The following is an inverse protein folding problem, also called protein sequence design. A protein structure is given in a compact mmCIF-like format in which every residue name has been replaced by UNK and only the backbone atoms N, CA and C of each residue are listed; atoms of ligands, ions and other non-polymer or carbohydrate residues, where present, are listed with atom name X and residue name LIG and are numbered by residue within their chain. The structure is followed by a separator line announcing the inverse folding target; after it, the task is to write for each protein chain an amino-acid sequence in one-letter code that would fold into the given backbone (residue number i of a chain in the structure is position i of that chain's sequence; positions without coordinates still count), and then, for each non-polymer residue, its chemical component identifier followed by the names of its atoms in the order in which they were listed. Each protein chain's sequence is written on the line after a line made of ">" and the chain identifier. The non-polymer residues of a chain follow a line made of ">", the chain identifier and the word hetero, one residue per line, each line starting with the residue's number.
data_IF_386425542544
#
_entry.id   IF_386425542544
#
_cell.length_a   1.000
_cell.length_b   1.000
_cell.length_c   1.000
_cell.angle_alpha   90.00
_cell.angle_beta   90.00
_cell.angle_gamma   90.00
#
_symmetry.space_group_name_H-M   'P 1'
#
loop_
_entity.id
_entity.type
_entity.pdbx_description
1 polymer ?
#
# COMPACT_ATOMS: atom_id res chain seq x y z
N UNK A 1 10.67 5.08 10.86
CA UNK A 1 9.67 4.31 10.14
C UNK A 1 9.42 2.91 10.14
N UNK A 2 10.78 2.04 10.43
CA UNK A 2 11.27 0.94 10.85
C UNK A 2 11.37 0.42 12.20
N UNK A 3 11.58 1.63 13.04
CA UNK A 3 11.95 1.39 14.35
C UNK A 3 10.84 2.07 15.22
N UNK A 4 9.56 2.35 14.79
CA UNK A 4 8.42 2.70 15.19
C UNK A 4 7.70 2.08 16.82
N UNK A 5 7.96 2.69 17.93
CA UNK A 5 6.92 2.30 18.71
C UNK A 5 6.27 2.76 19.51
N UNK A 6 4.50 1.96 19.99
CA UNK A 6 3.50 2.42 20.25
C UNK A 6 3.61 3.22 22.12
N UNK A 7 3.15 3.79 22.63
CA UNK A 7 2.83 4.36 23.89
C UNK A 7 3.08 3.09 24.92
N UNK A 8 2.87 2.12 24.57
CA UNK A 8 3.03 0.68 25.34
C UNK A 8 4.43 0.01 25.03
N UNK A 9 5.12 0.21 24.42
CA UNK A 9 6.61 0.10 24.04
C UNK A 9 6.34 -0.85 22.98
N UNK A 10 5.69 -1.28 22.34
CA UNK A 10 5.29 -2.58 21.05
C UNK A 10 5.66 -2.25 19.72
N UNK A 11 6.57 -3.21 19.15
CA UNK A 11 6.74 -2.58 17.48
C UNK A 11 5.78 -2.08 16.98
N UNK A 12 5.83 -1.17 16.17
CA UNK A 12 4.72 -0.33 15.31
C UNK A 12 5.73 0.34 14.21
N UNK A 13 7.10 -0.51 13.69
CA UNK A 13 7.08 -0.66 12.08
C UNK A 13 6.31 -0.78 10.92
N UNK A 14 6.20 0.77 10.51
CA UNK A 14 5.50 0.77 9.12
C UNK A 14 5.65 0.05 8.22
N UNK A 15 7.09 -0.10 7.93
CA UNK A 15 8.18 -0.79 7.05
C UNK A 15 7.98 -2.13 7.40
N UNK A 16 8.26 -3.12 6.00
CA UNK A 16 8.43 -4.34 6.13
C UNK A 16 9.97 -4.65 6.73
N UNK A 17 10.60 -5.40 6.93
CA UNK A 17 11.71 -5.94 7.08
C UNK A 17 12.89 -5.70 5.84
N UNK A 18 12.23 -6.85 4.42
CA UNK A 18 12.23 -6.88 3.41
C UNK A 18 12.57 -5.75 2.43
N UNK A 19 11.57 -4.65 2.65
CA UNK A 19 11.09 -3.44 1.56
C UNK A 19 12.57 -2.37 2.40
N UNK A 20 12.55 -2.44 3.75
CA UNK A 20 13.75 -1.51 4.64
C UNK A 20 14.83 -1.93 4.14
N UNK A 21 15.25 -3.27 4.08
CA UNK A 21 16.68 -3.58 4.28
C UNK A 21 16.72 -3.04 2.62
N UNK A 22 16.21 -3.61 1.56
CA UNK A 22 16.19 -3.13 -0.14
C UNK A 22 16.50 -1.87 -0.10
N UNK A 23 15.72 -0.76 0.35
CA UNK A 23 15.76 0.77 0.60
C UNK A 23 17.27 1.12 1.06
N UNK A 24 17.51 0.46 2.03
CA UNK A 24 19.00 0.78 2.93
C UNK A 24 20.04 0.89 1.84
N UNK A 25 19.99 -0.79 1.39
CA UNK A 25 21.30 -1.37 0.22
C UNK A 25 21.09 -0.01 -0.90
N UNK A 26 20.08 0.19 -1.41
CA UNK A 26 20.32 0.77 -2.81
C UNK A 26 19.72 2.32 -2.34
N UNK A 27 20.37 2.87 -1.12
CA UNK A 27 19.49 4.59 -0.55
C UNK A 27 20.22 5.54 -1.45
N UNK A 28 21.41 5.56 -1.99
CA UNK A 28 21.74 6.80 -3.19
C UNK A 28 21.65 6.14 -4.35
N UNK A 29 21.21 5.47 -5.16
CA UNK A 29 20.49 4.86 -6.44
C UNK A 29 19.14 5.83 -6.21
N UNK A 30 18.12 5.45 -5.30
CA UNK A 30 17.01 5.22 -4.77
C UNK A 30 16.83 7.35 -4.77
N UNK A 31 17.91 8.07 -3.83
CA UNK A 31 17.73 9.57 -3.75
C UNK A 31 18.07 10.14 -4.80
N UNK A 32 18.89 9.53 -5.63
CA UNK A 32 19.56 10.35 -7.13
C UNK A 32 18.20 10.14 -7.80
N UNK A 33 17.44 9.21 -7.86
CA UNK A 33 16.39 9.21 -9.06
C UNK A 33 15.47 9.98 -8.75
N UNK A 34 15.04 10.20 -7.05
CA UNK A 34 13.82 10.87 -6.95
C UNK A 34 13.96 12.40 -7.08
N UNK A 35 12.78 13.16 -8.04
CA UNK A 35 12.47 14.37 -8.01
C UNK A 35 11.50 15.31 -7.50
N UNK A 36 12.22 15.43 -6.64
CA UNK A 36 10.85 16.64 -5.67
C UNK A 36 10.23 17.58 -5.93
N UNK A 37 10.73 18.16 -7.29
CA UNK A 37 10.01 19.22 -7.62
C UNK A 37 8.44 18.68 -8.43
N UNK A 38 8.32 17.55 -8.16
CA UNK A 38 6.71 16.75 -9.08
C UNK A 38 5.68 16.74 -7.76
N UNK A 39 6.48 16.70 -6.99
CA UNK A 39 6.20 17.23 -5.91
C UNK A 39 4.66 18.35 -5.93
N UNK A 40 4.92 19.53 -6.89
CA UNK A 40 4.14 20.32 -7.35
C UNK A 40 3.42 20.23 -8.64
N UNK A 41 3.39 18.98 -8.75
CA UNK A 41 2.55 18.54 -10.57
C UNK A 41 1.14 18.34 -10.23
N UNK A 42 1.15 17.97 -8.04
CA UNK A 42 -0.48 17.83 -8.32
C UNK A 42 -1.34 19.15 -7.49
N UNK A 43 -2.72 18.80 -8.22
CA UNK A 43 -3.25 19.81 -8.07
C UNK A 43 -3.48 20.53 -6.59
N UNK A 44 -4.53 20.89 -6.33
CA UNK A 44 -4.22 21.02 -4.72
C UNK A 44 -5.51 20.37 -3.74
N UNK A 45 -6.80 19.62 -5.11
CA UNK A 45 -7.31 18.80 -4.56
C UNK A 45 -6.46 17.24 -4.27
N UNK A 46 -6.06 16.79 -5.61
CA UNK A 46 -5.45 15.84 -5.67
C UNK A 46 -4.26 16.15 -4.11
N UNK A 47 -3.35 16.90 -4.12
CA UNK A 47 -2.73 16.90 -3.31
C UNK A 47 -3.08 16.65 -1.59
N UNK A 48 -4.43 17.58 -1.23
CA UNK A 48 -5.27 17.05 -0.31
C UNK A 48 -5.41 15.59 0.08
N UNK A 49 -5.74 15.01 -1.50
CA UNK A 49 -6.26 13.93 -0.97
C UNK A 49 -5.68 12.68 -0.50
N UNK A 50 -3.90 13.08 -1.25
CA UNK A 50 -2.81 12.25 -0.67
C UNK A 50 -2.81 12.82 1.05
N UNK A 51 -2.40 13.87 1.01
CA UNK A 51 -2.41 14.73 2.50
C UNK A 51 -3.17 13.79 3.52
N UNK A 52 -4.56 13.52 3.39
CA UNK A 52 -5.59 13.06 4.24
C UNK A 52 -5.17 11.44 4.40
N UNK A 53 -5.22 10.69 3.18
CA UNK A 53 -5.42 9.53 3.16
C UNK A 53 -4.42 8.21 2.70
N UNK A 54 -3.44 9.21 2.01
CA UNK A 54 -2.71 7.89 1.54
C UNK A 54 -1.24 8.18 1.96
N UNK A 55 -0.32 9.34 2.81
CA UNK A 55 0.36 9.54 3.23
C UNK A 55 0.95 9.08 4.59
N UNK A 56 1.67 7.58 4.71
CA UNK A 56 2.24 7.48 6.02
C UNK A 56 1.90 8.56 7.41
N UNK A 57 1.50 8.22 8.25
CA UNK A 57 1.50 9.77 9.58
C UNK A 57 2.07 8.10 10.66
N UNK A 58 2.50 8.98 11.40
CA UNK A 58 3.56 8.55 12.75
C UNK A 58 3.03 9.70 13.94
N UNK A 59 2.10 9.01 14.64
CA UNK A 59 1.25 10.34 15.87
C UNK A 59 0.53 11.47 15.29
N UNK A 60 0.32 10.85 14.20
CA UNK A 60 -0.84 12.35 13.24
C UNK A 60 0.08 13.07 12.39
N UNK A 61 1.50 13.19 12.39
CA UNK A 61 2.40 13.40 11.80
C UNK A 61 2.40 12.98 10.29
N UNK A 62 2.58 13.62 9.26
CA UNK A 62 2.86 12.94 8.06
C UNK A 62 4.40 12.71 7.97
N UNK A 63 4.97 11.70 7.95
CA UNK A 63 5.93 11.46 7.46
C UNK A 63 6.63 11.26 6.23
N UNK A 64 5.23 11.42 5.11
CA UNK A 64 5.80 11.11 3.64
C UNK A 64 5.69 12.16 2.83
N UNK A 65 6.54 12.60 1.31
CA UNK A 65 6.00 12.84 0.32
C UNK A 65 5.26 12.17 -0.42
N UNK A 66 4.45 13.26 -1.29
CA UNK A 66 3.98 11.98 -2.77
C UNK A 66 5.46 11.46 -3.11
N UNK A 67 6.53 12.13 -3.69
CA UNK A 67 7.41 11.19 -4.41
C UNK A 67 7.99 10.06 -2.84
N UNK A 68 8.01 10.10 -2.12
CA UNK A 68 8.14 9.10 -1.16
C UNK A 68 7.21 7.75 -0.96
N UNK A 69 5.67 8.15 -1.05
CA UNK A 69 5.20 7.62 -1.28
C UNK A 69 5.00 6.52 -2.74
N UNK A 70 5.47 7.12 -3.46
CA UNK A 70 5.73 6.74 -5.26
C UNK A 70 6.85 5.60 -5.03
N UNK A 71 7.75 6.05 -4.43
CA UNK A 71 8.88 5.75 -4.55
C UNK A 71 8.91 4.26 -3.48
N UNK A 72 8.27 4.53 -2.38
CA UNK A 72 7.62 2.82 -1.56
C UNK A 72 7.15 2.13 -2.08
N UNK A 73 5.96 2.57 -3.05
CA UNK A 73 5.43 1.87 -3.75
C UNK A 73 6.23 1.21 -4.96
N UNK A 74 6.92 1.94 -5.71
CA UNK A 74 7.69 1.14 -6.41
C UNK A 74 8.74 0.17 -6.17
N UNK A 75 9.85 0.00 -4.77
CA UNK A 75 10.18 -0.61 -4.14
C UNK A 75 9.50 -1.67 -3.85
N UNK A 76 8.55 -1.83 -3.11
CA UNK A 76 7.59 -2.66 -2.75
C UNK A 76 7.24 -3.51 -3.75
N UNK A 77 7.05 -3.24 -5.26
CA UNK A 77 6.22 -4.22 -6.20
C UNK A 77 7.46 -4.80 -6.29
N UNK A 78 8.95 -3.70 -7.15
CA UNK A 78 10.07 -4.54 -7.56
C UNK A 78 11.09 -4.75 -6.60
N UNK A 79 10.72 -5.36 -5.48
CA UNK A 79 11.62 -6.00 -4.32
C UNK A 79 12.58 -6.51 -5.25
N UNK A 80 14.13 -6.66 -4.71
CA UNK A 80 15.00 -7.48 -5.13
C UNK A 80 15.56 -6.88 -6.75
N UNK A 81 14.71 -5.75 -7.42
CA UNK A 81 15.31 -5.19 -8.72
C UNK A 81 15.55 -3.93 -8.77
N UNK A 82 16.44 -2.96 -8.76
CA UNK A 82 16.68 -1.93 -7.92
C UNK A 82 16.26 -0.84 -9.43
N UNK A 83 16.60 -1.68 -10.78
CA UNK A 83 16.54 -1.17 -12.06
C UNK A 83 14.87 -0.89 -12.35
N UNK A 84 13.88 -1.91 -12.40
CA UNK A 84 12.56 -1.79 -12.25
C UNK A 84 11.74 -0.75 -11.63
N UNK A 85 12.77 -0.54 -10.05
CA UNK A 85 11.73 0.10 -8.88
C UNK A 85 12.18 1.59 -9.29
N UNK A 86 13.47 1.65 -10.02
CA UNK A 86 13.32 3.39 -10.56
C UNK A 86 12.47 3.39 -11.55
N UNK A 87 12.42 2.63 -13.06
CA UNK A 87 11.73 2.76 -13.47
C UNK A 87 10.01 3.35 -13.46
N UNK A 88 9.94 2.22 -12.82
CA UNK A 88 8.22 2.28 -12.30
C UNK A 88 8.06 3.71 -11.60
N UNK A 89 9.04 4.08 -10.66
CA UNK A 89 9.08 5.26 -9.99
C UNK A 89 8.95 7.00 -10.82
N UNK A 90 9.87 6.40 -12.16
CA UNK A 90 9.93 7.36 -12.93
C UNK A 90 8.69 7.86 -13.76
N UNK A 91 7.79 6.37 -13.98
CA UNK A 91 6.81 6.46 -14.92
C UNK A 91 5.49 7.02 -14.09
N UNK A 92 5.35 6.42 -12.59
CA UNK A 92 4.56 7.18 -11.39
C UNK A 92 4.69 8.51 -11.68
N UNK A 93 5.84 9.21 -11.17
CA UNK A 93 6.34 10.48 -10.42
C UNK A 93 5.99 11.42 -11.73
N UNK A 94 6.04 10.90 -13.00
CA UNK A 94 5.29 11.69 -14.33
C UNK A 94 4.36 11.42 -15.33
N UNK A 95 2.89 10.95 -14.17
CA UNK A 95 1.92 10.50 -14.15
C UNK A 95 1.60 9.73 -15.28
N UNK A 96 2.43 8.98 -16.33
CA UNK A 96 2.25 7.58 -17.17
C UNK A 96 0.79 7.22 -16.18
N UNK A 97 0.80 6.34 -15.48
CA UNK A 97 0.50 5.56 -14.82
C UNK A 97 0.18 5.52 -13.00
N UNK A 98 -1.06 5.03 -12.75
CA UNK A 98 -0.58 4.82 -10.84
C UNK A 98 -1.33 3.76 -10.84
N UNK A 99 -0.68 3.26 -9.46
CA UNK A 99 -0.98 2.27 -8.84
C UNK A 99 -2.50 2.15 -8.20
N UNK A 100 -3.57 1.25 -7.49
CA UNK A 100 -4.82 1.08 -6.98
C UNK A 100 -4.96 1.75 -5.88
N UNK A 101 -5.53 1.93 -5.25
CA UNK A 101 -5.81 2.61 -4.04
C UNK A 101 -5.00 1.56 -2.89
N UNK A 102 -5.63 0.42 -2.75
CA UNK A 102 -4.67 -0.47 -1.86
C UNK A 102 -3.29 -0.81 -2.44
N UNK A 103 -2.97 -0.39 -2.91
CA UNK A 103 -1.38 -0.75 -3.06
C UNK A 103 -0.39 0.59 -3.03
N UNK A 104 -0.96 1.86 -2.96
CA UNK A 104 -0.80 3.54 -2.54
C UNK A 104 -0.63 3.10 -0.94
N UNK A 105 -1.51 2.66 -0.22
CA UNK A 105 -1.95 2.59 0.83
C UNK A 105 -0.78 1.36 1.91
N UNK A 106 -0.80 0.07 1.11
CA UNK A 106 -0.16 -0.48 1.96
C UNK A 106 1.12 -1.18 1.47
N UNK A 107 2.14 -1.04 -0.22
CA UNK A 107 2.79 -1.32 -0.16
C UNK A 107 4.08 -1.00 0.60
N UNK A 108 5.09 -1.77 0.74
CA UNK A 108 6.03 -1.54 1.98
C UNK A 108 6.01 -2.23 2.90
N UNK A 109 4.64 -2.07 3.91
CA UNK A 109 4.02 -2.08 5.20
C UNK A 109 3.99 -3.46 5.39
N UNK A 110 4.17 -3.70 6.81
CA UNK A 110 4.18 -5.13 7.49
C UNK A 110 2.95 -6.04 7.13
N UNK A 111 1.86 -5.81 6.83
CA UNK A 111 0.97 -6.46 5.87
C UNK A 111 0.64 -5.63 4.94
N UNK A 112 1.04 -6.12 3.84
CA UNK A 112 1.10 -5.49 2.35
C UNK A 112 -0.28 -6.12 1.64
N UNK A 113 -1.31 -5.72 1.75
CA UNK A 113 -2.44 -6.38 1.26
C UNK A 113 -2.55 -5.05 0.18
N UNK A 114 -2.43 -5.67 -1.31
CA UNK A 114 -2.15 -4.69 -2.07
C UNK A 114 -3.16 -5.11 -3.38
N UNK A 115 -4.34 -5.52 -3.11
CA UNK A 115 -5.83 -6.37 -3.78
C UNK A 115 -7.06 -5.76 -3.58
N UNK A 116 -7.54 -4.78 -4.42
CA UNK A 116 -8.67 -4.44 -4.58
C UNK A 116 -9.97 -4.59 -4.60
N UNK A 117 -10.28 -5.76 -5.20
CA UNK A 117 -11.28 -6.76 -5.30
C UNK A 117 -11.49 -7.92 -5.40
N UNK A 118 -12.22 -8.63 -5.09
CA UNK A 118 -12.23 -10.48 -4.38
C UNK A 118 -13.32 -11.00 -5.12
N UNK A 119 -13.90 -11.76 -5.80
CA UNK A 119 -14.96 -12.80 -5.75
C UNK A 119 -14.93 -13.85 -5.66
N UNK A 120 -16.05 -13.98 -4.85
CA UNK A 120 -16.06 -14.89 -3.99
C UNK A 120 -17.65 -16.00 -4.14
N UNK A 121 -17.68 -17.50 -4.12
CA UNK A 121 -19.13 -17.78 -4.40
C UNK A 121 -19.29 -18.29 -3.00
N UNK A 122 -20.68 -18.72 -2.56
CA UNK A 122 -21.19 -19.10 -1.69
C UNK A 122 -21.28 -20.86 -1.76
N UNK A 123 -20.31 -21.22 -0.43
CA UNK A 123 -19.97 -22.19 -0.26
C UNK A 123 -20.47 -23.37 -0.16
N UNK A 124 -21.51 -23.77 -0.01
CA UNK A 124 -22.25 -24.99 0.23
C UNK A 124 -24.05 -24.03 0.42
N UNK A 125 -25.31 -24.56 0.30
CA UNK A 125 -26.61 -24.47 0.80
C UNK A 125 -26.70 -24.88 1.95
N UNK A 126 -25.82 -24.33 2.69
CA UNK A 126 -25.89 -24.78 4.20
C UNK A 126 -25.58 -23.83 5.49
N UNK A 127 -25.95 -24.01 6.11
CA UNK A 127 -25.96 -22.65 7.29
C UNK A 127 -24.44 -22.30 7.92
N UNK A 128 -23.36 -23.73 7.74
CA UNK A 128 -22.10 -23.78 7.94
C UNK A 128 -21.48 -23.23 6.34
N UNK A 129 -22.19 -23.34 5.24
CA UNK A 129 -21.72 -22.92 4.24
C UNK A 129 -21.94 -21.19 3.73
N UNK A 130 -23.04 -20.63 4.68
CA UNK A 130 -23.39 -19.44 4.79
C UNK A 130 -21.95 -18.46 5.69
N UNK A 131 -22.68 -19.25 6.97
CA UNK A 131 -21.28 -18.65 8.12
C UNK A 131 -19.79 -18.51 7.60
N UNK A 132 -19.33 -19.82 7.05
CA UNK A 132 -18.14 -20.00 6.35
C UNK A 132 -17.98 -18.69 5.47
N UNK A 133 -18.50 -18.25 4.47
CA UNK A 133 -18.55 -17.23 3.61
C UNK A 133 -18.73 -15.86 3.95
N UNK A 134 -19.20 -15.84 5.08
CA UNK A 134 -19.66 -14.32 5.94
C UNK A 134 -18.43 -14.34 6.70
N UNK A 135 -17.52 -15.17 7.47
CA UNK A 135 -16.18 -15.28 7.71
C UNK A 135 -15.08 -15.01 7.19
N UNK A 136 -15.16 -15.36 5.68
CA UNK A 136 -14.28 -14.82 4.55
C UNK A 136 -14.48 -13.75 4.37
N UNK A 137 -15.76 -13.07 3.79
CA UNK A 137 -16.52 -11.97 3.84
C UNK A 137 -15.70 -11.02 4.68
N UNK A 138 -16.04 -11.03 6.21
CA UNK A 138 -15.43 -10.33 7.03
C UNK A 138 -14.11 -9.98 7.04
N UNK A 139 -13.18 -10.70 7.05
CA UNK A 139 -11.21 -10.93 7.09
C UNK A 139 -11.06 -10.04 5.78
N UNK A 140 -11.64 -10.27 4.36
CA UNK A 140 -11.31 -9.74 2.93
C UNK A 140 -11.69 -7.95 3.86
N UNK A 141 -12.78 -7.80 4.55
CA UNK A 141 -13.29 -6.37 4.56
C UNK A 141 -12.87 -5.41 5.63
N UNK A 142 -12.04 -6.51 6.29
CA UNK A 142 -10.94 -5.82 7.77
C UNK A 142 -9.63 -5.39 7.02
N UNK A 143 -9.42 -6.14 6.20
CA UNK A 143 -8.10 -5.71 4.88
C UNK A 143 -8.39 -4.48 4.27
N UNK A 144 -9.75 -4.06 3.52
CA UNK A 144 -10.19 -2.60 2.86
C UNK A 144 -10.78 -3.40 1.44
N UNK A 145 -10.72 -4.82 1.64
CA UNK A 145 -10.80 -5.42 -0.01
C UNK A 145 -12.25 -5.27 -0.12
N UNK A 146 -12.73 -4.96 -1.65
CA UNK A 146 -14.31 -5.24 -2.07
C UNK A 146 -14.78 -6.64 -2.49
N UNK A 147 -15.71 -6.79 -1.87
CA UNK A 147 -16.42 -8.15 -2.42
C UNK A 147 -17.60 -8.29 -4.01
N UNK A 148 -17.29 -9.13 -4.53
CA UNK A 148 -18.62 -9.58 -5.43
C UNK A 148 -18.97 -10.84 -5.04
N UNK A 149 -19.75 -11.19 -4.00
CA UNK A 149 -20.50 -12.75 -3.88
C UNK A 149 -20.90 -13.38 -4.47
N UNK A 150 -21.13 -14.40 -5.04
CA UNK A 150 -22.00 -14.47 -5.99
C UNK A 150 -22.66 -15.73 -5.02
N UNK A 151 -23.72 -15.73 -4.98
CA UNK A 151 -25.43 -16.71 -4.56
C UNK A 151 -26.56 -17.61 -5.10
N UNK A 152 -25.82 -17.99 -6.05
CA UNK A 152 -26.56 -18.37 -6.86
C UNK A 152 -26.68 -19.84 -6.80
N UNK A 153 -26.26 -20.20 -5.46
CA UNK A 153 -25.93 -21.49 -5.02
C UNK A 153 -26.65 -21.87 -3.50
N UNK A 154 -27.40 -20.86 -3.34
CA UNK A 154 -29.06 -21.05 -1.90
C UNK A 154 -29.69 -21.28 -2.65
#
# INVERSE_FOLDING_TARGET
>A
LHGCVDDMGRNCALLSDKVYDFIVEHQVRLQQAMLYSNDFEFDFFGFKTLERSYLLKVREKIVERPQHMLMRVACSVHVDNIDLAVETYQLMSNRYFIHATPTLFNAGTTKPQMSSCFLLTMKDDSIVGIYDALKECALITETAGGIGLSIHKI
#
